data_IF_205386484276
#
_entry.id   IF_205386484276
#
_cell.length_a   1.000
_cell.length_b   1.000
_cell.length_c   1.000
_cell.angle_alpha   90.00
_cell.angle_beta   90.00
_cell.angle_gamma   90.00
#
_symmetry.space_group_name_H-M   'P 1'
#
loop_
_entity.id
_entity.type
_entity.pdbx_description
1 polymer ?
#
# COMPACT_ATOMS: atom_id res chain seq x y z
N UNK A 1 3.93 7.70 10.37
CA UNK A 1 3.49 7.15 8.97
C UNK A 1 4.03 5.42 8.66
N UNK A 2 5.43 5.05 8.69
CA UNK A 2 4.88 3.77 8.56
C UNK A 2 4.44 2.84 8.95
N UNK A 3 4.27 2.78 10.56
CA UNK A 3 3.18 2.17 11.48
C UNK A 3 1.67 2.11 10.82
N UNK A 4 1.24 3.29 10.24
CA UNK A 4 0.05 3.32 9.70
C UNK A 4 -0.29 2.57 8.67
N UNK A 5 0.83 2.72 7.80
CA UNK A 5 1.02 1.67 6.38
C UNK A 5 0.92 0.21 7.11
N UNK A 6 1.92 -0.20 7.73
CA UNK A 6 2.00 -1.15 8.08
C UNK A 6 0.85 -1.62 8.61
N UNK A 7 -0.04 -1.58 9.74
CA UNK A 7 -1.60 -1.66 10.10
C UNK A 7 -2.77 -1.35 9.09
N UNK A 8 -2.49 -0.79 7.80
CA UNK A 8 -3.81 -0.39 7.29
C UNK A 8 -3.40 -1.83 5.90
N UNK A 9 -1.81 -2.32 5.97
CA UNK A 9 -1.40 -3.72 5.32
C UNK A 9 -1.92 -4.80 5.71
N UNK A 10 -2.12 -4.92 7.06
CA UNK A 10 -2.70 -5.76 8.14
C UNK A 10 -4.67 -5.50 7.93
N UNK A 11 -4.90 -4.78 8.07
CA UNK A 11 -5.86 -4.49 8.73
C UNK A 11 -7.03 -4.87 7.02
N UNK A 12 -5.92 -4.44 5.41
CA UNK A 12 -6.49 -4.59 4.12
C UNK A 12 -7.77 -3.41 3.88
N UNK A 13 -7.26 -1.78 4.83
CA UNK A 13 -8.06 -0.59 4.48
C UNK A 13 -7.19 0.02 5.00
N UNK A 14 -6.54 0.94 3.80
CA UNK A 14 -5.87 2.22 3.98
C UNK A 14 -6.63 3.66 4.14
N UNK A 15 -6.42 4.25 5.07
CA UNK A 15 -7.16 5.77 5.44
C UNK A 15 -6.79 6.48 4.43
N UNK A 16 -7.73 7.20 3.66
CA UNK A 16 -8.01 8.13 2.57
C UNK A 16 -7.50 7.59 0.98
N UNK A 17 -7.91 6.04 1.20
CA UNK A 17 -7.98 5.24 -0.22
C UNK A 17 -8.95 3.92 -0.01
N UNK A 18 -9.30 3.32 1.02
CA UNK A 18 -10.39 2.48 1.27
C UNK A 18 -9.60 1.18 1.73
N UNK A 19 -10.64 0.09 1.32
CA UNK A 19 -9.97 -1.29 0.60
C UNK A 19 -9.17 -1.54 -0.24
N UNK A 20 -7.93 -2.48 0.33
CA UNK A 20 -6.87 -2.49 -1.01
C UNK A 20 -7.07 -3.60 -1.64
N UNK A 21 -8.15 -3.93 -2.06
CA UNK A 21 -8.70 -5.00 -3.35
C UNK A 21 -10.00 -5.45 -3.49
N UNK A 22 -10.69 -5.52 -4.14
CA UNK A 22 -11.73 -6.59 -4.10
C UNK A 22 -11.21 -8.22 -5.43
N UNK A 23 -10.83 -9.02 -4.29
CA UNK A 23 -10.49 -10.47 -4.73
C UNK A 23 -9.25 -10.56 -4.03
N UNK A 24 -9.10 -12.06 -3.76
CA UNK A 24 -7.94 -12.56 -2.90
C UNK A 24 -6.47 -12.37 -3.08
N UNK A 25 -6.30 -12.46 -4.37
CA UNK A 25 -4.89 -12.14 -5.57
C UNK A 25 -4.40 -10.76 -5.17
N UNK A 26 -5.66 -10.01 -5.47
CA UNK A 26 -4.95 -8.47 -6.23
C UNK A 26 -5.08 -7.79 -4.45
N UNK A 27 -5.44 -8.40 -3.62
CA UNK A 27 -5.97 -7.56 -1.93
C UNK A 27 -4.71 -8.13 -1.69
N UNK A 28 -4.12 -9.60 -1.51
CA UNK A 28 -2.96 -9.71 -1.22
C UNK A 28 -1.27 -9.15 -1.80
N UNK A 29 -1.64 -8.50 -3.09
CA UNK A 29 -0.69 -7.82 -3.69
C UNK A 29 -0.39 -6.51 -3.26
N UNK A 30 -1.47 -5.78 -3.00
CA UNK A 30 -1.80 -4.51 -2.91
C UNK A 30 -1.25 -4.60 -1.07
N UNK A 31 -1.87 -5.57 -0.02
CA UNK A 31 -1.39 -5.51 1.22
C UNK A 31 0.29 -5.52 1.38
N UNK A 32 0.90 -6.83 0.38
CA UNK A 32 2.30 -6.64 0.46
C UNK A 32 2.70 -5.41 0.43
N UNK A 33 2.37 -4.77 -1.19
CA UNK A 33 3.11 -3.72 -1.38
C UNK A 33 3.46 -2.65 -0.37
N UNK A 34 2.23 -2.33 0.14
CA UNK A 34 1.76 -1.54 1.43
C UNK A 34 2.62 -1.99 2.58
N UNK A 35 3.03 -3.07 2.73
CA UNK A 35 3.54 -3.58 3.75
C UNK A 35 4.84 -3.12 3.60
N UNK A 36 5.34 -3.80 2.68
CA UNK A 36 6.95 -3.16 2.33
C UNK A 36 7.05 -1.72 2.52
N UNK A 37 6.42 -0.96 1.94
CA UNK A 37 6.60 0.47 1.99
C UNK A 37 6.43 0.81 3.18
N UNK A 38 5.65 0.39 4.47
CA UNK A 38 5.33 0.54 5.33
C UNK A 38 6.50 0.40 6.10
N UNK A 39 7.15 -0.62 6.38
CA UNK A 39 8.33 -1.34 6.84
C UNK A 39 9.89 -0.08 6.63
N UNK A 40 9.95 -0.15 4.80
CA UNK A 40 10.78 0.35 4.49
C UNK A 40 11.06 1.87 5.23
N UNK A 41 9.62 2.72 5.32
CA UNK A 41 9.37 3.78 6.02
C UNK A 41 9.33 3.46 7.76
N UNK A 42 9.28 2.74 8.03
CA UNK A 42 9.28 2.57 9.49
C UNK A 42 10.97 2.00 10.09
N UNK A 43 11.53 1.55 9.03
CA UNK A 43 13.32 0.92 9.40
C UNK A 43 13.87 2.49 9.43
N UNK A 44 14.95 2.61 10.56
CA UNK A 44 15.92 3.68 10.82
C UNK A 44 17.20 3.93 9.80
N UNK A 45 16.74 4.92 8.84
CA UNK A 45 17.92 5.11 7.90
C UNK A 45 19.15 5.29 8.30
N UNK A 46 20.42 4.74 7.96
CA UNK A 46 21.80 4.72 8.61
C UNK A 46 22.13 3.68 9.71
N UNK A 47 23.63 3.65 10.22
CA UNK A 47 23.55 2.35 10.81
C UNK A 47 23.90 1.03 10.40
N UNK A 48 22.52 0.52 10.86
CA UNK A 48 22.30 -0.92 10.39
C UNK A 48 21.93 -1.12 9.08
N UNK A 49 20.97 -0.25 8.18
CA UNK A 49 20.90 -0.52 6.88
C UNK A 49 22.04 0.78 5.81
N UNK A 50 22.54 -0.59 5.49
CA UNK A 50 23.85 0.86 4.65
C UNK A 50 23.07 1.85 3.67
N UNK A 51 21.99 2.12 3.52
CA UNK A 51 20.77 2.88 2.88
C UNK A 51 21.08 3.93 3.75
N UNK A 52 20.82 5.15 2.47
CA UNK A 52 20.69 6.92 3.20
C UNK A 52 18.96 6.56 3.51
N UNK A 53 18.88 7.43 4.70
CA UNK A 53 16.88 8.06 4.80
C UNK A 53 16.64 8.66 3.30
N UNK A 54 17.23 9.04 2.66
CA UNK A 54 16.35 9.42 1.36
C UNK A 54 16.45 8.05 0.29
N UNK A 55 16.62 6.71 0.38
CA UNK A 55 17.05 6.23 -0.34
C UNK A 55 15.59 4.89 0.24
N UNK A 56 15.64 4.84 1.43
CA UNK A 56 14.82 4.14 1.76
C UNK A 56 13.35 4.73 1.90
N UNK A 57 13.08 6.25 1.53
CA UNK A 57 12.29 7.06 1.41
C UNK A 57 11.38 6.91 0.25
N UNK A 58 12.50 7.04 -0.95
CA UNK A 58 12.46 6.67 -2.17
C UNK A 58 11.87 5.10 -2.33
N UNK A 59 12.67 4.04 -2.19
CA UNK A 59 12.22 3.17 -2.39
C UNK A 59 10.38 2.82 -1.95
N UNK A 60 10.17 3.49 -0.34
CA UNK A 60 9.00 3.09 0.01
C UNK A 60 7.94 4.09 -0.96
N UNK A 61 8.46 4.77 -1.51
CA UNK A 61 7.55 5.79 -2.27
C UNK A 61 7.30 5.04 -3.58
N UNK A 62 8.86 4.47 -4.43
CA UNK A 62 8.06 3.61 -5.61
C UNK A 62 7.17 2.47 -5.09
N UNK A 63 7.42 1.72 -3.73
CA UNK A 63 6.50 1.02 -3.80
C UNK A 63 4.79 1.34 -3.07
N UNK A 64 4.97 1.91 -2.73
CA UNK A 64 3.49 2.57 -2.09
C UNK A 64 2.78 3.45 -3.09
N UNK A 65 3.30 4.04 -4.13
CA UNK A 65 2.50 4.49 -5.32
C UNK A 65 1.94 3.59 -6.04
N UNK A 66 2.76 1.93 -6.54
CA UNK A 66 1.61 1.61 -7.31
C UNK A 66 0.95 0.77 -6.63
N UNK A 67 1.04 0.37 -5.40
CA UNK A 67 0.26 0.10 -4.33
C UNK A 67 -1.59 1.12 -4.23
N UNK A 68 -1.16 2.00 -3.71
CA UNK A 68 -2.23 2.79 -3.78
C UNK A 68 -3.16 3.28 -5.36
N UNK A 69 -2.23 3.07 -6.56
CA UNK A 69 -2.79 3.32 -7.57
C UNK A 69 -3.70 1.96 -8.12
N UNK A 70 -3.22 0.56 -7.28
CA UNK A 70 -3.73 -0.20 -8.04
C UNK A 70 -5.20 -0.72 -6.59
N UNK A 71 -5.22 -0.15 -5.98
CA UNK A 71 -6.07 -0.02 -4.61
C UNK A 71 -7.02 1.22 -5.33
N UNK A 72 -6.78 1.73 -5.51
CA UNK A 72 -8.32 2.75 -6.35
C UNK A 72 -8.44 2.43 -8.07
N UNK A 73 -7.57 1.91 -8.44
CA UNK A 73 -8.24 1.10 -9.69
C UNK A 73 -9.61 -0.17 -9.41
N UNK A 74 -9.10 -0.71 -8.40
CA UNK A 74 -9.66 -1.89 -7.79
C UNK A 74 -11.21 -1.09 -7.35
N UNK A 75 -11.47 -0.10 -6.70
CA UNK A 75 -12.24 0.56 -6.25
C UNK A 75 -13.16 1.31 -7.14
N UNK A 76 -12.11 1.75 -7.72
CA UNK A 76 -13.30 2.11 -9.52
C UNK A 76 -13.71 0.64 -10.00
N UNK A 77 -13.30 -0.04 -10.50
CA UNK A 77 -13.78 -1.14 -10.84
C UNK A 77 -14.82 -1.72 -10.59
N UNK A 78 -14.96 -1.80 -9.07
CA UNK A 78 -15.74 -3.01 -8.36
C UNK A 78 -17.18 -1.65 -8.27
N UNK A 79 -16.73 -0.59 -8.13
CA UNK A 79 -18.30 0.70 -8.00
C UNK A 79 -19.15 0.75 -9.52
N UNK A 80 -18.39 0.79 -10.26
CA UNK A 80 -18.82 0.26 -12.03
C UNK A 80 -19.99 -1.05 -11.95
N UNK A 81 -19.28 -1.88 -11.66
CA UNK A 81 -20.12 -3.37 -11.44
C UNK A 81 -21.27 -3.28 -10.55
N UNK A 82 -20.83 -2.93 -9.73
CA UNK A 82 -22.44 -2.04 -9.21
C UNK A 82 -23.60 -1.10 -9.87
N UNK A 83 -22.95 -0.30 -10.16
CA UNK A 83 -24.02 0.63 -11.02
C UNK A 83 -24.71 0.01 -12.16
N UNK A 84 -23.55 -0.63 -13.57
CA UNK A 84 -24.10 -1.23 -14.12
C UNK A 84 -25.47 -2.86 -13.55
N UNK A 85 -25.42 -3.04 -12.76
CA UNK A 85 -26.51 -3.85 -11.93
C UNK A 85 -27.86 -3.49 -11.21
N UNK A 86 -27.96 -2.04 -11.62
CA UNK A 86 -29.00 -1.53 -11.00
C UNK A 86 -29.67 -0.78 -12.23
#
# INVERSE_FOLDING_TARGET
IGIILFASAMQGYLMGVGRLGYGALQEIVIRALVLIAGLLLALPGGGMVPLSQWDLIGLAAVALLPAVVLARLSQRHHQRSLTANA
#
